data_IF_272464207129
#
_entry.id   IF_272464207129
#
_cell.length_a   1.000
_cell.length_b   1.000
_cell.length_c   1.000
_cell.angle_alpha   90.00
_cell.angle_beta   90.00
_cell.angle_gamma   90.00
#
_symmetry.space_group_name_H-M   'P 1'
#
loop_
_entity.id
_entity.type
_entity.pdbx_description
1 polymer ?
#
# COMPACT_ATOMS: atom_id res chain seq x y z
N UNK A 1 17.49 27.48 -10.15
CA UNK A 1 17.45 26.25 -9.72
C UNK A 1 16.37 25.56 -8.71
N UNK A 2 15.60 25.20 -9.74
CA UNK A 2 14.00 24.80 -8.07
C UNK A 2 14.45 24.09 -7.13
N UNK A 3 14.12 23.95 -5.96
CA UNK A 3 14.45 23.41 -4.50
C UNK A 3 14.19 21.97 -5.32
N UNK A 4 13.53 21.10 -5.76
CA UNK A 4 13.29 19.74 -6.65
C UNK A 4 14.75 19.68 -7.92
N UNK A 5 14.68 20.51 -8.55
CA UNK A 5 16.27 20.90 -9.61
C UNK A 5 17.63 20.01 -8.40
N UNK A 6 17.58 21.04 -7.69
CA UNK A 6 19.20 20.76 -6.88
C UNK A 6 18.86 19.51 -6.21
N UNK A 7 17.48 18.98 -5.57
CA UNK A 7 17.58 17.81 -5.27
C UNK A 7 17.62 16.64 -5.86
N UNK A 8 17.03 16.43 -7.28
CA UNK A 8 17.91 15.83 -8.25
C UNK A 8 18.89 15.82 -8.81
N UNK A 9 19.51 16.81 -8.71
CA UNK A 9 20.85 16.38 -8.82
C UNK A 9 21.71 16.47 -7.42
N UNK A 10 21.37 16.37 -6.30
CA UNK A 10 21.98 15.72 -5.19
C UNK A 10 21.36 14.08 -5.38
N UNK A 11 20.87 13.73 -5.63
CA UNK A 11 20.79 12.17 -5.96
C UNK A 11 21.16 11.43 -7.04
N UNK A 12 21.48 12.42 -8.15
CA UNK A 12 22.65 11.97 -8.54
C UNK A 12 23.93 11.98 -8.16
N UNK A 13 24.54 12.86 -7.74
CA UNK A 13 25.64 12.79 -6.82
C UNK A 13 26.22 11.60 -6.07
N UNK A 14 24.47 10.97 -5.61
CA UNK A 14 24.97 10.45 -4.70
C UNK A 14 24.63 8.88 -4.79
N UNK A 15 24.79 8.37 -6.25
CA UNK A 15 24.34 7.50 -7.20
C UNK A 15 23.20 6.89 -6.22
N UNK A 16 21.92 7.67 -5.80
CA UNK A 16 21.33 6.99 -5.06
C UNK A 16 20.01 5.83 -5.61
N UNK A 17 20.01 5.95 -6.99
CA UNK A 17 18.91 4.87 -7.65
C UNK A 17 19.59 3.88 -7.82
N UNK A 18 21.35 3.61 -8.25
CA UNK A 18 21.93 2.59 -8.38
C UNK A 18 22.45 1.93 -6.83
N UNK A 19 22.40 2.66 -5.89
CA UNK A 19 22.72 2.34 -4.27
C UNK A 19 21.54 1.42 -3.91
N UNK A 20 20.03 2.47 -4.27
CA UNK A 20 18.77 1.76 -3.92
C UNK A 20 18.40 -0.16 -4.32
N UNK A 21 18.72 0.44 -5.59
CA UNK A 21 18.62 -1.26 -6.39
C UNK A 21 19.39 -2.25 -5.69
N UNK A 22 20.72 -1.96 -5.56
CA UNK A 22 21.86 -2.55 -4.87
C UNK A 22 21.38 -3.08 -3.12
N UNK A 23 20.34 -2.14 -3.00
CA UNK A 23 20.22 -2.70 -1.61
C UNK A 23 21.02 -1.90 -0.33
N UNK A 24 21.96 -1.06 -1.08
CA UNK A 24 22.88 -0.38 -0.30
C UNK A 24 22.81 0.60 0.78
N UNK A 25 22.05 -0.29 2.05
CA UNK A 25 22.15 0.29 3.69
C UNK A 25 22.41 1.89 4.15
N UNK A 26 23.86 2.02 3.60
CA UNK A 26 24.74 3.14 3.69
C UNK A 26 24.26 4.30 3.20
N UNK A 27 23.51 4.18 1.85
CA UNK A 27 22.22 5.41 1.44
C UNK A 27 21.36 6.00 2.52
N UNK A 28 21.27 5.39 3.46
CA UNK A 28 20.23 5.98 4.65
C UNK A 28 21.05 6.48 5.93
N UNK A 29 21.94 5.57 6.33
CA UNK A 29 22.49 5.65 7.56
C UNK A 29 24.07 5.26 7.96
N UNK A 30 25.18 5.73 8.71
CA UNK A 30 26.30 5.22 9.01
C UNK A 30 26.23 4.03 10.20
N UNK A 31 25.16 4.23 10.93
CA UNK A 31 24.54 3.45 11.97
C UNK A 31 24.85 1.78 11.84
N UNK A 32 25.15 0.90 11.94
CA UNK A 32 25.07 -0.45 12.06
C UNK A 32 24.05 -1.18 12.29
N UNK A 33 23.11 -0.54 13.46
CA UNK A 33 22.13 -1.04 13.66
C UNK A 33 20.71 -0.56 12.83
N UNK A 34 21.13 0.55 12.42
CA UNK A 34 20.07 1.14 11.23
C UNK A 34 20.10 0.81 9.87
N UNK A 35 21.52 0.32 9.46
CA UNK A 35 21.33 -0.49 7.93
C UNK A 35 21.34 -2.30 8.02
N UNK A 36 21.37 -2.98 9.11
CA UNK A 36 20.31 -3.80 9.28
C UNK A 36 19.07 -3.64 8.97
N UNK A 37 18.84 -2.97 10.12
CA UNK A 37 17.01 -2.53 9.51
C UNK A 37 16.74 -2.69 8.16
N UNK A 38 17.54 -1.56 7.35
CA UNK A 38 17.33 -1.20 6.39
C UNK A 38 17.34 -2.37 5.29
N UNK A 39 18.68 -3.42 5.39
CA UNK A 39 18.79 -4.21 4.47
C UNK A 39 17.72 -5.19 4.82
N UNK A 40 17.00 -5.66 5.99
CA UNK A 40 15.73 -6.42 5.78
C UNK A 40 14.27 -5.74 5.49
N UNK A 41 14.18 -4.75 4.68
CA UNK A 41 13.32 -4.39 4.25
C UNK A 41 12.93 -3.36 2.80
N UNK A 42 13.56 -3.87 1.99
CA UNK A 42 14.29 -3.59 0.76
C UNK A 42 13.51 -4.68 -0.27
N UNK A 43 12.96 -5.48 0.48
CA UNK A 43 12.24 -6.55 -0.69
C UNK A 43 11.30 -6.12 -1.39
N UNK A 44 10.53 -5.48 -1.25
CA UNK A 44 9.61 -4.24 -2.09
C UNK A 44 9.94 -4.12 -3.59
N UNK A 45 11.39 -3.81 -3.53
CA UNK A 45 11.79 -3.64 -4.87
C UNK A 45 11.81 -4.49 -5.85
N UNK A 46 11.79 -5.93 -5.86
CA UNK A 46 11.88 -7.11 -6.52
C UNK A 46 10.27 -8.18 -6.28
N UNK A 47 9.41 -7.59 -5.76
CA UNK A 47 8.16 -8.01 -5.39
C UNK A 47 7.03 -8.47 -6.40
N UNK A 48 7.72 -7.50 -7.93
CA UNK A 48 6.56 -7.78 -9.15
C UNK A 48 7.31 -8.76 -9.59
N UNK A 49 8.57 -9.06 -9.45
CA UNK A 49 9.49 -10.57 -10.28
C UNK A 49 8.81 -11.81 -9.19
N UNK A 50 7.62 -11.51 -8.97
CA UNK A 50 6.47 -12.41 -7.94
C UNK A 50 7.37 -13.83 -7.57
N UNK A 51 7.67 -14.77 -6.57
CA UNK A 51 7.79 -16.39 -6.44
C UNK A 51 7.34 -17.44 -7.08
N UNK A 52 7.53 -17.92 -8.25
CA UNK A 52 7.34 -19.01 -9.07
C UNK A 52 5.82 -19.63 -8.55
N UNK A 53 4.76 -19.58 -8.95
CA UNK A 53 3.38 -19.86 -8.72
C UNK A 53 2.54 -19.36 -8.10
N UNK A 54 3.03 -17.81 -7.46
CA UNK A 54 1.97 -17.10 -6.76
C UNK A 54 0.90 -16.69 -7.68
N UNK A 55 0.83 -16.32 -8.81
CA UNK A 55 -0.27 -15.86 -9.40
C UNK A 55 -1.17 -17.31 -9.71
N UNK A 56 -0.71 -18.70 -9.93
CA UNK A 56 -1.60 -19.52 -10.29
C UNK A 56 -2.34 -20.08 -8.79
N UNK A 57 -1.45 -19.76 -7.59
CA UNK A 57 -1.94 -19.84 -5.70
C UNK A 57 -3.23 -18.87 -5.86
N UNK A 58 -2.98 -17.95 -6.24
CA UNK A 58 -4.04 -16.81 -5.98
C UNK A 58 -5.25 -16.97 -6.88
N UNK A 59 -5.26 -17.10 -8.22
CA UNK A 59 -6.44 -17.60 -8.90
C UNK A 59 -6.84 -19.15 -8.46
N UNK A 60 -6.40 -19.85 -8.48
CA UNK A 60 -6.94 -20.95 -7.67
C UNK A 60 -7.79 -21.03 -6.38
N UNK A 61 -6.72 -19.91 -5.52
CA UNK A 61 -7.69 -19.72 -4.42
C UNK A 61 -8.99 -18.99 -4.22
N UNK A 62 -8.95 -18.12 -5.40
CA UNK A 62 -10.26 -17.15 -5.72
C UNK A 62 -11.69 -18.02 -6.47
N UNK A 63 -11.06 -18.96 -7.07
CA UNK A 63 -11.93 -20.22 -8.35
C UNK A 63 -12.51 -20.71 -7.02
N UNK A 64 -11.41 -21.44 -6.13
CA UNK A 64 -12.03 -22.29 -5.02
C UNK A 64 -13.16 -21.57 -4.31
N UNK A 65 -12.98 -20.14 -3.81
CA UNK A 65 -13.84 -19.53 -3.33
C UNK A 65 -14.84 -19.55 -3.59
N UNK A 66 -15.04 -18.88 -4.55
CA UNK A 66 -16.58 -19.15 -5.73
C UNK A 66 -17.16 -20.38 -5.98
N UNK A 67 -16.63 -21.42 -6.18
CA UNK A 67 -17.00 -22.89 -6.26
C UNK A 67 -18.07 -23.22 -5.10
N UNK A 68 -16.99 -22.64 -3.92
CA UNK A 68 -17.91 -23.07 -2.34
C UNK A 68 -19.20 -21.76 -1.87
N UNK A 69 -19.49 -21.64 -3.31
CA UNK A 69 -20.52 -20.14 -2.92
C UNK A 69 -20.12 -19.49 -1.71
N UNK A 70 -18.79 -18.90 -1.87
CA UNK A 70 -18.73 -17.77 -0.89
C UNK A 70 -18.87 -16.34 -1.96
N UNK A 71 -19.55 -15.29 -0.95
CA UNK A 71 -19.59 -14.34 -1.96
C UNK A 71 -18.75 -12.88 -1.01
N UNK A 72 -19.00 -12.79 0.30
CA UNK A 72 -17.99 -12.07 0.86
C UNK A 72 -16.43 -12.30 1.77
N UNK A 73 -15.84 -11.27 1.22
CA UNK A 73 -14.30 -11.44 2.23
C UNK A 73 -14.77 -10.78 3.53
N UNK A 74 -14.06 -11.52 4.76
CA UNK A 74 -13.98 -10.59 5.79
C UNK A 74 -12.60 -10.41 5.96
N UNK A 75 -12.00 -9.30 5.87
CA UNK A 75 -10.25 -8.91 6.37
C UNK A 75 -9.82 -8.32 7.30
N UNK A 76 -9.41 -9.45 7.92
CA UNK A 76 -8.90 -9.00 9.39
C UNK A 76 -7.36 -8.23 9.69
N UNK A 77 -7.37 -7.23 9.30
CA UNK A 77 -5.59 -6.66 9.28
C UNK A 77 -6.05 -5.27 9.49
N UNK A 78 -4.30 -4.66 10.30
CA UNK A 78 -4.48 -3.15 10.49
C UNK A 78 -3.51 -2.43 9.46
N UNK A 79 -3.48 -1.42 9.46
CA UNK A 79 -2.51 -0.25 8.40
C UNK A 79 -2.51 -1.15 7.27
N UNK A 80 -1.54 -1.40 6.97
CA UNK A 80 -0.67 -2.22 5.83
C UNK A 80 -1.58 -3.34 4.97
N UNK A 81 -2.02 -3.72 6.18
CA UNK A 81 -2.95 -4.92 5.77
C UNK A 81 -4.55 -4.88 5.49
N UNK A 82 -4.61 -3.66 5.95
CA UNK A 82 -6.14 -3.33 4.88
C UNK A 82 -6.15 -2.18 4.01
N UNK A 83 -5.43 -1.40 3.99
CA UNK A 83 -5.48 0.17 2.77
C UNK A 83 -5.41 -0.57 2.08
N UNK A 84 -4.33 -0.91 1.57
CA UNK A 84 -4.50 -1.31 -0.61
C UNK A 84 -5.29 -2.47 -0.65
N UNK A 85 -5.50 -3.38 0.18
CA UNK A 85 -7.39 -4.36 -0.27
C UNK A 85 -7.97 -2.83 -0.36
N UNK A 86 -8.15 -2.10 0.35
CA UNK A 86 -9.76 -1.24 0.74
C UNK A 86 -9.26 -0.79 -0.67
N UNK A 87 -8.21 0.36 -0.93
CA UNK A 87 -8.15 0.87 -2.38
C UNK A 87 -8.62 -0.10 -3.58
N UNK A 88 -8.44 -1.49 -3.36
CA UNK A 88 -8.62 -2.14 -4.64
C UNK A 88 -10.17 -2.31 -4.46
N UNK A 89 -11.00 -2.40 -3.64
CA UNK A 89 -11.85 -2.56 -3.37
C UNK A 89 -12.76 -1.82 -3.66
N UNK A 90 -12.83 -0.21 -3.48
CA UNK A 90 -13.22 1.14 -4.00
C UNK A 90 -12.74 1.23 -5.50
N UNK A 91 -11.47 0.92 -5.79
CA UNK A 91 -10.70 1.31 -7.15
C UNK A 91 -12.01 0.62 -8.53
N UNK A 92 -11.83 -0.59 -8.21
CA UNK A 92 -12.34 -1.76 -8.82
C UNK A 92 -13.91 -2.24 -8.29
N UNK A 93 -14.84 -1.78 -7.96
CA UNK A 93 -15.83 -1.94 -7.48
C UNK A 93 -16.57 -3.19 -8.07
N UNK A 94 -16.63 -3.07 -9.44
CA UNK A 94 -16.86 -4.39 -10.36
C UNK A 94 -16.34 -5.51 -10.57
N UNK A 95 -15.20 -5.79 -10.36
CA UNK A 95 -14.29 -6.87 -10.48
C UNK A 95 -14.81 -8.09 -9.91
N UNK A 96 -16.59 -7.94 -9.59
CA UNK A 96 -16.98 -9.50 -9.71
C UNK A 96 -16.57 -10.44 -9.05
N UNK A 97 -15.74 -10.32 -7.90
CA UNK A 97 -15.15 -11.13 -6.59
C UNK A 97 -16.35 -11.14 -5.57
N UNK A 98 -15.60 -11.44 -4.64
CA UNK A 98 -15.94 -11.27 -2.76
C UNK A 98 -16.59 -9.74 -2.95
N UNK A 99 -17.46 -9.44 -1.97
CA UNK A 99 -17.74 -8.01 -1.58
C UNK A 99 -16.42 -8.06 -0.19
N UNK A 100 -16.08 -7.06 -0.14
CA UNK A 100 -15.31 -6.52 1.09
C UNK A 100 -16.16 -6.06 2.18
N UNK A 101 -15.98 -6.79 3.92
CA UNK A 101 -15.92 -6.28 4.53
C UNK A 101 -14.54 -6.30 5.46
N UNK A 102 -13.86 -4.81 6.06
CA UNK A 102 -13.00 -4.92 6.18
C UNK A 102 -12.70 -4.80 8.22
N UNK A 103 -11.91 -5.40 8.80
CA UNK A 103 -12.10 -5.71 10.27
C UNK A 103 -10.84 -5.10 10.79
N UNK A 104 -10.70 -3.86 10.87
CA UNK A 104 -9.04 -2.86 10.99
C UNK A 104 -9.94 -1.38 12.34
N UNK A 105 -11.16 -2.41 13.03
CA UNK A 105 -11.31 -1.16 13.80
C UNK A 105 -11.66 -2.15 15.35
N UNK A 106 -11.21 -1.67 16.84
CA UNK A 106 -11.80 -2.54 17.30
C UNK A 106 -13.71 -1.91 17.66
N UNK A 107 -13.53 -0.64 17.02
CA UNK A 107 -14.97 -0.26 17.39
C UNK A 107 -16.18 -1.08 17.11
N UNK A 108 -16.91 -1.21 18.18
CA UNK A 108 -17.71 -2.68 18.17
C UNK A 108 -18.83 -2.71 17.67
N UNK A 109 -19.43 -1.60 16.93
CA UNK A 109 -20.15 -1.52 15.70
C UNK A 109 -19.69 -1.67 14.61
N UNK A 110 -18.28 -1.40 14.33
CA UNK A 110 -17.22 -2.13 13.52
C UNK A 110 -17.12 -3.81 13.25
N UNK A 111 -16.66 -4.07 14.24
CA UNK A 111 -17.01 -5.61 15.03
C UNK A 111 -18.04 -6.34 14.61
N UNK A 112 -19.53 -5.99 15.13
CA UNK A 112 -20.67 -6.66 14.60
C UNK A 112 -21.04 -6.64 13.43
N UNK A 113 -20.76 -5.23 12.68
CA UNK A 113 -21.28 -5.22 11.08
C UNK A 113 -20.25 -6.33 10.48
N UNK A 114 -18.76 -6.63 10.72
CA UNK A 114 -18.33 -7.55 10.05
C UNK A 114 -18.09 -9.03 10.08
N UNK A 115 -18.72 -9.44 11.92
CA UNK A 115 -19.16 -10.71 12.03
C UNK A 115 -20.11 -11.00 12.97
N UNK A 116 -20.77 -10.39 13.79
CA UNK A 116 -21.55 -10.50 14.71
C UNK A 116 -22.94 -10.80 13.99
N UNK A 117 -23.13 -9.60 13.13
CA UNK A 117 -24.95 -9.48 12.93
C UNK A 117 -24.85 -9.89 10.73
N UNK A 118 -23.24 -10.47 10.47
CA UNK A 118 -23.08 -10.71 8.94
C UNK A 118 -23.70 -12.40 9.04
N UNK A 119 -23.82 -12.90 7.43
CA UNK A 119 -24.20 -14.22 7.50
C UNK A 119 -23.13 -14.68 6.56
N UNK A 120 -22.46 -15.36 7.74
CA UNK A 120 -21.09 -15.74 7.85
C UNK A 120 -21.07 -16.83 7.15
N UNK A 121 -22.31 -17.89 6.49
CA UNK A 121 -21.94 -19.13 6.10
C UNK A 121 -21.63 -19.16 4.42
N UNK A 122 -21.54 -17.26 4.02
CA UNK A 122 -21.19 -17.65 2.71
C UNK A 122 -19.70 -16.45 2.80
N UNK A 123 -19.05 -16.33 3.61
CA UNK A 123 -18.05 -15.52 4.47
C UNK A 123 -16.93 -16.16 4.20
N UNK A 124 -15.63 -15.85 3.26
CA UNK A 124 -13.94 -16.13 3.86
C UNK A 124 -13.88 -15.19 4.68
N UNK A 125 -12.77 -15.49 5.86
CA UNK A 125 -12.29 -14.53 6.71
C UNK A 125 -10.90 -14.46 6.23
N UNK A 126 -10.25 -13.54 6.05
CA UNK A 126 -8.45 -13.77 5.61
C UNK A 126 -7.88 -13.02 6.70
N UNK A 127 -7.62 -13.36 7.89
CA UNK A 127 -6.35 -12.93 8.60
C UNK A 127 -5.02 -12.57 8.22
N UNK A 128 -4.82 -11.42 8.38
CA UNK A 128 -3.71 -10.45 8.03
C UNK A 128 -2.61 -9.56 9.26
N UNK A 129 -1.56 -10.68 9.11
CA UNK A 129 -0.67 -10.08 9.88
C UNK A 129 0.76 -10.35 9.89
N UNK A 130 1.67 -9.20 9.69
CA UNK A 130 3.10 -9.90 9.48
C UNK A 130 3.77 -10.34 10.68
N UNK A 131 3.45 -10.08 11.64
CA UNK A 131 4.02 -10.65 12.91
C UNK A 131 3.21 -11.52 13.54
N UNK A 132 1.83 -11.48 13.13
CA UNK A 132 1.04 -12.53 13.98
C UNK A 132 0.81 -11.99 15.16
N UNK A 133 1.30 -10.85 16.07
CA UNK A 133 1.60 -10.59 17.03
C UNK A 133 0.53 -9.09 17.32
N UNK A 134 0.25 -8.26 16.10
CA UNK A 134 -0.77 -7.47 16.00
C UNK A 134 -1.93 -7.50 17.08
N UNK A 135 -2.38 -7.05 17.93
CA UNK A 135 -3.37 -7.56 19.07
C UNK A 135 -4.55 -7.54 18.86
N UNK A 136 -5.14 -6.38 18.16
CA UNK A 136 -6.54 -6.30 17.79
C UNK A 136 -6.70 -7.68 16.79
N UNK A 137 -5.66 -8.18 15.63
CA UNK A 137 -6.07 -8.76 14.85
C UNK A 137 -5.92 -10.60 15.40
N UNK A 138 -5.08 -10.18 16.53
CA UNK A 138 -5.55 -11.77 17.44
C UNK A 138 -6.57 -11.77 17.93
N UNK A 139 -7.05 -10.43 18.60
CA UNK A 139 -8.54 -10.90 18.69
C UNK A 139 -9.61 -10.75 17.57
N UNK A 140 -9.17 -10.86 16.67
CA UNK A 140 -10.41 -10.75 15.69
C UNK A 140 -10.42 -12.12 15.06
N UNK A 141 -9.13 -12.94 14.87
CA UNK A 141 -8.85 -14.20 14.47
C UNK A 141 -9.74 -15.13 15.76
N UNK A 142 -9.02 -14.71 17.13
CA UNK A 142 -9.98 -15.79 18.02
C UNK A 142 -11.61 -15.69 17.80
N UNK A 143 -12.01 -14.26 17.90
CA UNK A 143 -13.70 -14.34 17.76
C UNK A 143 -13.82 -15.13 16.42
N UNK A 144 -13.12 -14.58 15.19
CA UNK A 144 -13.85 -15.36 14.12
C UNK A 144 -13.71 -16.97 13.97
N UNK A 145 -12.39 -17.80 14.83
CA UNK A 145 -12.88 -18.41 14.92
C UNK A 145 -13.97 -19.58 15.93
N UNK A 146 -14.19 -18.64 16.98
CA UNK A 146 -15.85 -19.02 17.30
C UNK A 146 -17.21 -19.09 16.60
N UNK A 147 -16.65 -18.44 15.49
CA UNK A 147 -18.00 -18.58 14.23
C UNK A 147 -18.02 -19.14 13.20
N UNK A 148 -17.15 -19.33 12.67
CA UNK A 148 -16.56 -19.50 11.41
C UNK A 148 -16.00 -20.90 11.52
N UNK A 149 -15.96 -22.53 10.78
CA UNK A 149 -15.71 -23.30 10.95
C UNK A 149 -13.96 -23.13 10.04
N UNK A 150 -12.58 -23.89 10.39
CA UNK A 150 -11.48 -23.83 9.93
C UNK A 150 -11.47 -23.36 8.48
N UNK A 151 -12.06 -24.64 7.20
CA UNK A 151 -11.82 -24.10 6.05
C UNK A 151 -12.80 -22.94 5.35
N UNK A 152 -13.09 -21.86 6.66
CA UNK A 152 -13.65 -20.63 6.08
C UNK A 152 -12.76 -19.44 6.57
N UNK A 153 -11.24 -20.13 7.32
CA UNK A 153 -10.17 -19.47 7.44
C UNK A 153 -8.87 -19.26 6.53
N UNK A 154 -8.52 -18.11 6.19
CA UNK A 154 -6.66 -18.01 5.64
C UNK A 154 -6.35 -17.15 6.23
N UNK A 155 -4.95 -17.51 6.30
CA UNK A 155 -3.90 -16.66 6.81
C UNK A 155 -2.91 -16.24 6.03
N UNK A 156 -2.54 -14.77 6.07
CA UNK A 156 -1.40 -14.11 4.91
C UNK A 156 -0.83 -13.32 6.24
N UNK A 157 0.53 -13.84 5.75
CA UNK A 157 1.60 -13.52 7.35
C UNK A 157 2.66 -13.80 7.02
N UNK A 158 3.94 -13.86 7.68
CA UNK A 158 5.35 -14.08 7.50
C UNK A 158 5.99 -15.35 7.91
N UNK A 159 6.98 -16.05 7.45
CA UNK A 159 7.61 -17.28 7.68
C UNK A 159 7.83 -17.27 9.13
N UNK A 160 7.89 -18.23 9.85
CA UNK A 160 7.47 -18.25 11.52
C UNK A 160 6.82 -17.53 12.18
N UNK A 161 5.84 -16.87 11.69
CA UNK A 161 4.95 -16.03 12.55
C UNK A 161 4.41 -17.03 13.73
N UNK A 162 3.89 -16.04 14.61
CA UNK A 162 2.77 -16.77 15.50
C UNK A 162 1.18 -17.17 14.89
N UNK A 163 0.79 -16.37 13.80
CA UNK A 163 0.04 -16.93 12.75
C UNK A 163 -0.05 -17.74 11.84
N UNK A 164 1.46 -18.20 11.40
CA UNK A 164 1.59 -19.54 10.46
C UNK A 164 1.08 -20.66 11.65
N UNK A 165 1.61 -20.74 12.90
CA UNK A 165 1.72 -21.52 13.50
C UNK A 165 0.04 -21.85 13.91
N UNK A 166 -0.62 -20.72 14.60
CA UNK A 166 -1.84 -20.79 14.65
C UNK A 166 -2.51 -21.56 13.50
N UNK A 167 -2.62 -20.53 12.52
CA UNK A 167 -3.61 -21.17 11.60
C UNK A 167 -3.21 -22.89 11.00
N UNK A 168 -1.82 -23.11 10.74
CA UNK A 168 -1.64 -24.91 10.49
C UNK A 168 -1.91 -25.10 11.55
N UNK A 169 -2.17 -25.17 12.80
CA UNK A 169 -2.26 -26.05 14.06
C UNK A 169 -3.76 -26.05 13.90
N UNK A 170 -4.52 -25.02 13.55
CA UNK A 170 -6.41 -24.49 13.74
C UNK A 170 -6.32 -25.95 12.31
N UNK A 171 -5.75 -26.18 11.54
CA UNK A 171 -6.38 -26.24 10.35
C UNK A 171 -7.03 -25.66 9.30
N UNK A 172 -6.54 -24.18 9.40
CA UNK A 172 -7.08 -23.36 8.54
C UNK A 172 -7.30 -23.64 7.18
N UNK A 173 -8.03 -22.97 5.97
CA UNK A 173 -8.26 -23.67 4.91
C UNK A 173 -6.62 -23.58 3.81
N UNK A 174 -6.02 -22.48 4.45
CA UNK A 174 -4.81 -21.72 3.50
C UNK A 174 -4.12 -20.76 4.44
N UNK A 175 -2.64 -21.04 4.33
CA UNK A 175 -1.68 -19.74 4.94
C UNK A 175 -0.90 -19.56 3.24
N UNK A 176 -0.96 -18.45 3.41
CA UNK A 176 -0.01 -17.51 2.77
C UNK A 176 1.09 -16.99 3.06
N UNK A 177 2.27 -17.37 2.82
CA UNK A 177 3.55 -16.93 3.25
C UNK A 177 4.49 -16.08 2.30
N UNK A 178 4.47 -14.84 3.11
CA UNK A 178 5.09 -13.08 2.49
C UNK A 178 6.45 -13.65 3.01
N UNK A 179 7.51 -12.44 1.84
CA UNK A 179 8.93 -12.56 2.10
C UNK A 179 8.64 -11.50 3.52
N UNK A 180 9.60 -11.69 4.43
CA UNK A 180 9.71 -11.38 5.82
C UNK A 180 10.68 -9.81 5.60
N UNK A 181 11.02 -9.37 4.53
CA UNK A 181 12.04 -8.43 4.57
C UNK A 181 11.30 -7.12 3.08
N UNK A 182 9.77 -7.41 3.17
CA UNK A 182 8.67 -6.35 2.74
C UNK A 182 8.07 -5.67 4.04
N UNK A 183 7.70 -4.47 4.32
CA UNK A 183 7.35 -3.49 5.13
C UNK A 183 5.76 -3.29 4.99
N UNK A 184 5.05 -3.80 5.67
CA UNK A 184 3.64 -3.35 5.90
C UNK A 184 3.01 -1.93 5.14
N UNK A 185 3.35 -1.41 5.17
CA UNK A 185 3.22 0.04 4.09
C UNK A 185 3.67 -0.32 2.69
N UNK A 186 4.73 -0.98 2.29
CA UNK A 186 5.13 -1.32 1.18
C UNK A 186 4.48 -2.99 0.39
N UNK A 187 3.63 -3.47 1.41
CA UNK A 187 2.95 -5.29 1.13
C UNK A 187 1.92 -4.73 0.23
N UNK A 188 1.94 -3.83 -0.90
CA UNK A 188 0.45 -3.91 -1.10
C UNK A 188 0.72 -4.84 -2.56
N UNK A 189 1.97 -4.88 -3.30
CA UNK A 189 1.99 -5.79 -4.19
C UNK A 189 2.42 -7.39 -3.91
N UNK A 190 2.39 -6.94 -2.46
CA UNK A 190 3.01 -8.68 -1.89
C UNK A 190 1.49 -9.60 -1.81
N UNK A 191 1.82 -10.75 -1.10
CA UNK A 191 0.58 -11.41 -0.94
C UNK A 191 -0.32 -10.94 0.25
N UNK A 192 -0.23 -9.99 0.74
CA UNK A 192 -1.02 -9.03 1.46
C UNK A 192 -1.46 -7.84 0.93
N UNK A 193 -1.69 -7.20 -0.55
CA UNK A 193 -2.02 -6.67 -1.12
C UNK A 193 -2.87 -7.57 -1.98
N UNK A 194 -2.43 -8.69 -2.87
CA UNK A 194 -2.45 -9.39 -3.85
C UNK A 194 -3.58 -10.53 -3.83
N UNK A 195 -3.49 -11.30 -2.49
CA UNK A 195 -4.41 -12.25 -2.25
C UNK A 195 -5.80 -11.42 -2.17
N UNK A 196 -6.16 -10.45 -1.14
CA UNK A 196 -7.45 -9.89 -1.74
C UNK A 196 -7.98 -9.47 -2.54
N UNK A 197 -7.34 -8.55 -3.25
CA UNK A 197 -7.43 -8.62 -4.47
C UNK A 197 -7.66 -9.55 -5.76
N UNK A 198 -7.35 -10.87 -5.30
CA UNK A 198 -7.78 -11.64 -6.49
C UNK A 198 -9.06 -11.90 -5.66
N UNK A 199 -9.38 -12.09 -4.69
CA UNK A 199 -10.56 -12.57 -4.18
C UNK A 199 -11.39 -11.76 -4.41
N UNK A 200 -10.82 -10.23 -4.37
CA UNK A 200 -12.13 -9.27 -5.54
C UNK A 200 -12.44 -8.64 -6.54
N UNK A 201 -11.67 -9.93 -7.68
CA UNK A 201 -12.07 -10.18 -8.82
C UNK A 201 -10.72 -9.74 -9.64
N UNK A 202 -10.03 -8.65 -8.80
CA UNK A 202 -9.20 -7.63 -9.80
C UNK A 202 -7.97 -8.64 -10.70
N UNK A 203 -7.49 -8.13 -11.68
CA UNK A 203 -6.62 -9.05 -12.51
C UNK A 203 -5.53 -8.66 -11.90
N UNK A 204 -5.02 -9.68 -10.90
CA UNK A 204 -3.43 -9.59 -10.33
C UNK A 204 -2.01 -9.14 -11.31
N UNK A 205 -2.62 -10.13 -12.06
CA UNK A 205 -1.44 -9.94 -13.50
C UNK A 205 -1.32 -8.79 -14.22
N UNK A 206 -2.21 -8.13 -14.69
CA UNK A 206 -2.22 -6.62 -15.02
C UNK A 206 -1.71 -6.11 -14.15
N UNK A 207 -2.15 -6.12 -12.86
CA UNK A 207 -1.32 -4.84 -11.70
C UNK A 207 -0.13 -5.11 -11.73
N UNK A 208 0.55 -6.98 -11.59
CA UNK A 208 1.89 -6.92 -11.45
C UNK A 208 2.93 -6.74 -12.73
N UNK A 209 1.85 -6.45 -14.02
CA UNK A 209 2.55 -6.26 -15.39
C UNK A 209 2.71 -4.44 -15.22
N UNK A 210 2.21 -3.86 -14.78
CA UNK A 210 1.74 -2.34 -14.96
C UNK A 210 3.63 -2.37 -13.88
N UNK A 211 2.91 -2.51 -12.79
CA UNK A 211 4.32 -2.77 -11.65
C UNK A 211 5.67 -2.72 -11.85
N UNK A 212 6.02 -3.53 -13.16
CA UNK A 212 6.81 -4.09 -13.69
C UNK A 212 7.74 -3.09 -14.56
N UNK A 213 6.76 -2.76 -15.55
CA UNK A 213 7.11 -1.99 -15.86
C UNK A 213 7.41 -0.39 -15.75
N UNK A 214 6.34 0.04 -14.44
CA UNK A 214 7.19 1.00 -13.44
C UNK A 214 8.33 0.89 -12.67
N UNK A 215 8.69 -0.51 -12.42
CA UNK A 215 10.23 -0.71 -11.69
C UNK A 215 11.00 -0.78 -12.60
N UNK A 216 10.94 -1.17 -14.05
CA UNK A 216 11.71 -1.22 -15.01
C UNK A 216 11.95 0.68 -15.45
N UNK A 217 11.11 1.81 -15.50
CA UNK A 217 11.37 3.29 -15.88
C UNK A 217 12.18 3.30 -14.28
N UNK A 218 11.92 2.84 -13.23
CA UNK A 218 12.62 3.38 -11.97
C UNK A 218 13.90 2.83 -11.60
N UNK A 219 14.37 2.92 -12.47
CA UNK A 219 16.32 1.93 -12.76
C UNK A 219 17.05 3.22 -13.70
N UNK A 220 16.62 3.59 -14.49
CA UNK A 220 17.14 5.02 -15.33
C UNK A 220 18.08 6.03 -14.62
N UNK A 221 18.42 6.53 -14.86
CA UNK A 221 19.51 7.87 -14.32
C UNK A 221 18.08 9.38 -13.64
N UNK A 222 18.41 9.73 -12.55
CA UNK A 222 17.89 10.76 -12.01
C UNK A 222 16.68 11.10 -12.74
N UNK A 223 17.37 12.04 -13.72
CA UNK A 223 16.76 12.91 -14.71
C UNK A 223 15.80 11.53 -15.71
N UNK A 224 15.61 10.72 -15.70
CA UNK A 224 14.89 9.81 -16.46
C UNK A 224 13.79 8.80 -15.65
N UNK A 225 14.35 9.14 -14.71
CA UNK A 225 13.70 7.92 -13.43
C UNK A 225 12.22 9.18 -12.64
N UNK A 226 11.07 8.75 -12.97
CA UNK A 226 9.71 8.87 -12.40
C UNK A 226 9.70 8.69 -10.82
N UNK A 227 10.40 7.80 -10.27
CA UNK A 227 10.83 7.74 -8.53
C UNK A 227 11.56 8.55 -8.50
N UNK A 228 12.30 8.94 -8.93
CA UNK A 228 13.51 10.00 -8.10
C UNK A 228 13.18 10.98 -8.82
N UNK A 229 12.15 11.42 -9.60
CA UNK A 229 11.65 13.06 -9.85
C UNK A 229 10.72 13.00 -8.99
N UNK A 230 9.65 12.09 -8.67
CA UNK A 230 9.19 12.43 -7.57
C UNK A 230 9.24 12.79 -5.99
N UNK A 231 10.40 11.86 -5.53
CA UNK A 231 11.42 11.97 -4.72
C UNK A 231 12.09 13.34 -4.30
N UNK A 232 13.04 13.93 -5.85
CA UNK A 232 13.25 14.96 -5.38
C UNK A 232 12.06 15.55 -5.58
N UNK A 233 10.86 15.84 -6.25
CA UNK A 233 9.79 17.50 -5.82
C UNK A 233 9.46 16.89 -4.47
N UNK A 234 9.11 16.32 -3.66
CA UNK A 234 8.72 15.50 -2.82
C UNK A 234 9.50 16.08 -1.57
N UNK A 235 10.80 16.10 -1.83
CA UNK A 235 12.35 16.21 -0.57
C UNK A 235 12.75 17.40 -0.33
N UNK A 236 12.37 17.85 -1.46
CA UNK A 236 13.40 19.46 -2.28
C UNK A 236 12.50 20.05 -1.42
N UNK A 237 11.30 20.04 -1.78
CA UNK A 237 10.07 21.46 -0.83
C UNK A 237 9.68 21.26 0.13
N UNK A 238 9.56 19.83 0.65
CA UNK A 238 9.84 19.85 2.05
C UNK A 238 11.22 20.40 2.57
N UNK A 239 12.32 20.53 2.67
CA UNK A 239 13.19 20.84 3.02
C UNK A 239 13.39 22.72 2.76
N UNK A 240 12.62 22.88 1.72
CA UNK A 240 12.58 24.49 1.41
C UNK A 240 11.70 25.16 2.26
N UNK A 241 9.91 24.16 3.50
CA UNK A 241 9.51 24.49 4.05
C UNK A 241 8.39 24.13 3.52
N UNK A 242 7.85 23.63 2.61
CA UNK A 242 6.60 23.15 1.94
C UNK A 242 6.16 21.48 1.96
N UNK A 243 6.26 21.35 3.40
CA UNK A 243 6.17 19.50 3.89
C UNK A 243 4.76 19.56 4.07
N UNK A 244 3.61 20.05 3.61
CA UNK A 244 2.61 19.67 3.62
C UNK A 244 2.27 19.26 1.79
N UNK A 245 2.45 17.93 1.75
CA UNK A 245 1.95 17.08 0.09
C UNK A 245 0.60 16.53 0.06
N UNK A 246 0.04 17.51 -0.91
CA UNK A 246 -1.34 16.99 -1.31
C UNK A 246 -1.74 16.82 -2.50
N UNK A 247 -2.69 15.63 -1.99
CA UNK A 247 -2.68 14.62 -3.39
C UNK A 247 -4.24 14.71 -3.69
N UNK A 248 -4.07 15.33 -5.30
CA UNK A 248 -5.06 15.36 -6.03
C UNK A 248 -5.25 14.23 -6.97
N UNK A 249 -6.26 13.87 -6.85
CA UNK A 249 -6.50 12.50 -7.84
C UNK A 249 -7.96 12.47 -8.32
N UNK A 250 -8.24 12.09 -9.16
CA UNK A 250 -9.44 11.90 -9.76
C UNK A 250 -10.05 11.03 -8.89
N UNK A 251 -12.04 11.09 -9.19
CA UNK A 251 -13.11 10.19 -8.53
C UNK A 251 -12.40 8.73 -8.38
N UNK A 252 -12.44 8.62 -9.16
CA UNK A 252 -12.04 7.12 -9.53
C UNK A 252 -10.51 6.40 -8.91
N UNK A 253 -9.79 7.72 -8.88
CA UNK A 253 -8.08 7.29 -7.78
C UNK A 253 -8.58 7.80 -6.56
N UNK A 254 -9.20 8.42 -6.34
CA UNK A 254 -9.35 9.37 -5.21
C UNK A 254 -9.09 8.11 -3.71
N UNK A 255 -10.22 6.82 -3.47
CA UNK A 255 -9.30 5.99 -2.95
C UNK A 255 -7.67 5.72 -2.62
N UNK A 256 -6.69 5.79 -3.34
CA UNK A 256 -5.38 5.45 -3.51
C UNK A 256 -4.64 6.48 -2.50
N UNK A 257 -5.31 7.51 -2.06
CA UNK A 257 -4.82 8.79 -0.65
C UNK A 257 -4.49 7.86 0.33
N UNK A 258 -5.57 7.10 0.98
CA UNK A 258 -5.65 6.66 2.27
C UNK A 258 -4.36 5.66 2.56
N UNK A 259 -4.09 4.49 1.34
CA UNK A 259 -3.05 4.29 1.11
C UNK A 259 -1.35 4.89 0.91
N UNK A 260 -1.66 5.96 0.31
CA UNK A 260 -0.25 7.07 -0.05
C UNK A 260 -0.44 7.55 1.43
N UNK A 261 -1.52 8.11 1.85
CA UNK A 261 -1.00 8.85 3.49
C UNK A 261 -0.54 8.23 4.23
N UNK A 262 -0.84 6.66 4.94
CA UNK A 262 0.03 6.00 5.51
C UNK A 262 1.68 5.59 4.87
N UNK A 263 2.07 5.46 3.47
CA UNK A 263 2.76 5.34 3.56
C UNK A 263 4.01 6.33 3.32
N UNK A 264 3.57 7.97 3.08
CA UNK A 264 4.44 8.70 3.33
C UNK A 264 4.15 9.31 4.47
N UNK A 265 3.49 9.13 5.16
CA UNK A 265 3.69 9.80 6.82
C UNK A 265 4.42 9.11 7.55
N UNK A 266 4.13 7.75 7.50
CA UNK A 266 4.94 6.62 8.45
C UNK A 266 6.49 6.65 7.80
N UNK A 267 7.24 6.96 6.62
CA UNK A 267 8.16 6.61 6.59
C UNK A 267 9.03 7.83 6.41
N UNK A 268 8.25 8.97 6.39
CA UNK A 268 8.87 10.38 6.48
C UNK A 268 9.11 10.65 7.76
N UNK A 269 8.01 10.68 8.65
CA UNK A 269 7.40 10.50 9.94
C UNK A 269 8.14 10.51 10.65
N UNK A 270 9.83 10.89 11.00
CA UNK A 270 11.08 10.26 11.76
C UNK A 270 11.62 11.53 12.49
N UNK A 271 12.40 11.35 13.21
CA UNK A 271 13.33 12.08 14.47
C UNK A 271 12.85 13.63 14.15
N UNK A 272 11.88 14.24 14.26
CA UNK A 272 11.19 15.23 14.28
C UNK A 272 11.04 16.15 12.73
N UNK A 273 10.94 15.88 11.88
CA UNK A 273 11.03 15.62 10.84
C UNK A 273 9.89 14.72 9.87
N UNK A 274 9.60 15.19 8.92
CA UNK A 274 8.16 14.64 8.00
C UNK A 274 7.76 15.50 7.01
N UNK A 275 7.02 14.34 6.26
CA UNK A 275 6.08 15.34 5.09
C UNK A 275 4.64 14.51 5.42
N UNK A 276 3.87 15.88 5.71
CA UNK A 276 2.38 15.64 5.96
C UNK A 276 1.65 15.88 5.14
N UNK A 277 0.92 14.56 4.07
CA UNK A 277 0.15 13.62 3.31
C UNK A 277 -0.94 14.77 3.71
N UNK A 278 -1.55 15.41 2.74
CA UNK A 278 -2.87 15.77 2.80
C UNK A 278 -3.55 15.01 1.84
N UNK A 279 -4.72 14.51 2.23
CA UNK A 279 -5.58 13.58 1.43
C UNK A 279 -6.83 13.77 1.31
N UNK A 280 -7.99 13.93 0.17
CA UNK A 280 -9.44 14.18 0.48
C UNK A 280 -9.56 15.44 0.38
N UNK A 281 -8.74 15.94 0.43
CA UNK A 281 -9.13 17.94 0.43
C UNK A 281 -9.76 18.31 -0.84
N UNK A 282 -10.78 18.14 -0.88
CA UNK A 282 -11.53 19.26 -2.32
C UNK A 282 -10.79 20.64 -2.86
N UNK A 283 -10.32 20.14 -4.03
CA UNK A 283 -9.20 21.57 -4.37
C UNK A 283 -9.98 22.67 -4.39
N UNK A 284 -9.48 23.63 -3.57
CA UNK A 284 -10.68 25.46 -3.23
C UNK A 284 -9.11 26.09 -4.58
N UNK A 285 -9.70 27.47 -4.47
CA UNK A 285 -9.04 28.92 -5.20
C UNK A 285 -7.59 28.92 -4.36
N UNK A 286 -6.82 28.68 -5.48
CA UNK A 286 -5.63 28.44 -5.05
C UNK A 286 -4.91 29.83 -4.07
N UNK A 287 -5.16 30.98 -3.90
CA UNK A 287 -5.11 31.76 -3.19
C UNK A 287 -5.70 31.26 -1.45
N UNK A 288 -5.95 30.17 -1.03
CA UNK A 288 -6.49 29.09 -0.26
C UNK A 288 -5.78 29.01 0.68
N UNK A 289 -4.60 28.40 -0.31
CA UNK A 289 -3.11 27.47 0.26
C UNK A 289 -2.32 28.41 0.70
N UNK A 290 -1.95 27.80 1.85
CA UNK A 290 -0.26 28.73 1.96
C UNK A 290 0.87 28.09 1.47
N UNK A 291 2.23 28.92 1.76
CA UNK A 291 3.26 28.63 1.30
C UNK A 291 4.16 27.42 1.52
N UNK A 292 3.40 26.51 2.50
CA UNK A 292 3.77 25.24 2.68
C UNK A 292 3.53 24.40 1.96
N UNK A 293 2.45 24.48 1.17
CA UNK A 293 1.90 23.14 -0.06
C UNK A 293 2.51 23.28 -1.22
N UNK A 294 2.97 21.55 -1.40
CA UNK A 294 3.18 20.91 -2.34
C UNK A 294 2.00 20.01 -3.24
N UNK A 295 1.78 19.87 -4.18
CA UNK A 295 0.89 19.27 -4.78
C UNK A 295 1.54 18.09 -5.68
N UNK A 296 1.22 16.68 -5.59
CA UNK A 296 1.04 15.61 -6.30
C UNK A 296 -0.37 15.27 -6.83
N UNK A 297 -0.41 15.35 -8.30
CA UNK A 297 -1.60 15.47 -9.15
C UNK A 297 -1.67 13.81 -10.15
N UNK A 298 -2.16 13.45 -9.82
CA UNK A 298 -2.56 11.90 -10.50
C UNK A 298 -3.65 12.27 -11.51
N UNK A 299 -3.08 11.91 -13.00
CA UNK A 299 -4.09 12.11 -14.43
C UNK A 299 -4.84 10.58 -14.73
N UNK A 300 -5.80 10.80 -14.85
CA UNK A 300 -6.43 9.26 -15.55
C UNK A 300 -6.80 9.44 -16.96
N UNK A 301 -5.93 9.44 -18.10
CA UNK A 301 -6.71 9.76 -19.09
C UNK A 301 -7.18 10.92 -19.34
N UNK A 302 -7.85 11.17 -20.01
CA UNK A 302 -8.79 12.71 -20.22
C UNK A 302 -9.52 13.08 -18.76
N UNK A 303 -9.46 12.70 -17.80
CA UNK A 303 -9.78 13.33 -16.40
C UNK A 303 -9.29 14.54 -16.22
N UNK A 304 -9.97 15.72 -16.52
CA UNK A 304 -9.91 17.05 -15.97
C UNK A 304 -9.92 17.25 -14.59
N UNK A 305 -8.56 17.04 -13.58
CA UNK A 305 -8.52 17.86 -12.35
C UNK A 305 -8.78 19.78 -12.80
N UNK A 306 -9.78 19.85 -12.60
CA UNK A 306 -9.86 21.63 -12.71
C UNK A 306 -9.17 22.53 -11.87
N UNK A 307 -8.42 23.41 -12.24
CA UNK A 307 -7.71 24.50 -11.55
C UNK A 307 -6.64 24.40 -10.98
N UNK A 308 -5.86 23.26 -11.55
CA UNK A 308 -4.45 22.80 -11.63
C UNK A 308 -3.44 23.46 -11.87
N UNK A 309 -3.85 24.60 -13.05
CA UNK A 309 -3.20 25.55 -13.40
C UNK A 309 -3.70 27.01 -12.79
N UNK A 310 -4.25 26.47 -12.41
CA UNK A 310 -4.39 28.15 -11.18
C UNK A 310 -3.72 28.27 -10.02
N UNK A 311 -3.54 26.93 -9.69
CA UNK A 311 -1.66 26.43 -8.44
C UNK A 311 -0.74 27.10 -9.09
N UNK A 312 -0.52 26.76 -10.49
CA UNK A 312 0.74 27.20 -11.30
C UNK A 312 0.95 28.54 -11.22
N UNK A 313 -0.16 28.98 -11.77
CA UNK A 313 0.12 30.70 -12.11
C UNK A 313 -0.31 31.51 -10.92
N UNK A 314 -0.70 30.44 -9.09
CA UNK A 314 -0.14 31.29 -8.15
C UNK A 314 0.88 31.10 -7.48
N UNK A 315 2.09 30.20 -8.22
CA UNK A 315 3.37 29.91 -7.62
C UNK A 315 3.38 28.59 -6.87
N UNK A 316 2.33 27.77 -6.38
CA UNK A 316 2.41 26.63 -6.09
C UNK A 316 3.27 25.37 -6.96
N UNK A 317 4.35 24.58 -6.22
CA UNK A 317 4.82 23.79 -6.51
C UNK A 317 3.79 22.19 -6.88
N UNK A 318 4.00 21.89 -8.32
CA UNK A 318 2.64 20.69 -8.69
C UNK A 318 3.79 19.73 -9.59
N UNK A 319 3.34 18.49 -8.90
CA UNK A 319 4.16 17.37 -10.33
C UNK A 319 3.35 16.48 -10.38
N UNK A 320 3.15 16.38 -11.54
CA UNK A 320 1.49 15.74 -12.29
C UNK A 320 2.50 14.13 -12.33
N UNK A 321 1.64 12.79 -12.06
CA UNK A 321 1.66 11.55 -12.67
C UNK A 321 0.55 11.20 -13.19
N UNK A 322 0.91 10.55 -14.44
CA UNK A 322 0.17 10.14 -15.76
C UNK A 322 -0.09 8.68 -15.25
#
# INVERSE_FOLDING_TARGET
MSPDDDALAELADRDAVARLHERDATLWSDDAQHQRVVADRLGWLDVTSAPDGWPRRLADTAAAARSDRIDRLVLAGMGGSSLAPEVFAKVFPDGGGLRLALLDSTHPAAVRAALDDADLSTSLVVVSSKSGTTEETRCFAAHAAELVAPDRMVAVTDAGSHLEAQARDSGWREVFVNPGDIGGRYSALSLFGMLPAALLGVDVAEIWLGAANMRQRCTAAPVDNPGAQLAAFMGGWARAGRDKLTLLAPAGLAPLGDWVEQLVAESTGKQGTGIVPVVGEPLGPAQVYGDDRAFVVLRLGADELLGVDDLLAAGHPVHEIE
#
